data_IF_241461200786
#
_entry.id   IF_241461200786
#
_cell.length_a   1.000
_cell.length_b   1.000
_cell.length_c   1.000
_cell.angle_alpha   90.00
_cell.angle_beta   90.00
_cell.angle_gamma   90.00
#
_symmetry.space_group_name_H-M   'P 1'
#
loop_
_entity.id
_entity.type
_entity.pdbx_description
1 polymer ?
#
# COMPACT_ATOMS: atom_id res chain seq x y z
N UNK A 1 24.18 -10.55 3.21
CA UNK A 1 23.09 -9.98 2.84
C UNK A 1 22.91 -8.46 3.47
N UNK A 2 22.16 -7.78 2.45
CA UNK A 2 22.54 -6.64 3.16
C UNK A 2 20.86 -6.37 4.00
N UNK A 3 21.15 -5.93 4.93
CA UNK A 3 19.58 -5.62 5.65
C UNK A 3 18.64 -4.39 5.80
N UNK A 4 19.38 -4.43 4.58
CA UNK A 4 18.17 -2.88 3.44
C UNK A 4 16.73 -3.26 2.92
N UNK A 5 16.41 -4.45 2.77
CA UNK A 5 15.17 -5.03 2.49
C UNK A 5 14.53 -5.56 3.73
N UNK A 6 15.19 -5.78 5.04
CA UNK A 6 14.17 -5.60 5.60
C UNK A 6 13.87 -4.26 6.56
N UNK A 7 14.84 -3.14 6.30
CA UNK A 7 14.62 -1.85 6.90
C UNK A 7 13.28 -1.63 6.21
N UNK A 8 13.39 -1.67 4.56
CA UNK A 8 12.14 -1.47 3.52
C UNK A 8 10.77 -2.06 4.08
N UNK A 9 10.75 -3.06 4.52
CA UNK A 9 9.44 -4.07 4.32
C UNK A 9 9.07 -3.58 6.17
N UNK A 10 10.05 -2.89 7.27
CA UNK A 10 10.09 -2.42 8.13
C UNK A 10 9.08 -0.66 8.16
N UNK A 11 9.75 -0.09 7.29
CA UNK A 11 9.27 1.56 6.64
C UNK A 11 8.11 1.29 6.30
N UNK A 12 7.49 0.20 5.28
CA UNK A 12 6.62 0.21 4.20
C UNK A 12 5.30 -0.58 5.10
N UNK A 13 5.50 -1.28 6.53
CA UNK A 13 4.47 -1.65 7.27
C UNK A 13 4.22 -0.49 8.24
N UNK A 14 5.15 0.44 8.92
CA UNK A 14 4.82 1.51 9.11
C UNK A 14 4.27 2.58 8.38
N UNK A 15 4.38 2.64 7.17
CA UNK A 15 3.76 3.70 6.56
C UNK A 15 2.10 3.13 6.10
N UNK A 16 1.65 1.85 6.01
CA UNK A 16 0.28 1.69 5.64
C UNK A 16 -0.37 1.41 7.45
N UNK A 17 0.15 1.86 8.51
CA UNK A 17 -0.31 1.92 9.70
C UNK A 17 -0.41 3.61 9.95
N UNK A 18 0.10 4.53 9.27
CA UNK A 18 0.33 6.01 9.51
C UNK A 18 -1.07 6.04 8.29
N UNK A 19 -1.11 5.28 6.76
CA UNK A 19 -1.98 5.71 6.39
C UNK A 19 -3.53 5.20 7.04
N UNK A 20 -3.85 4.01 7.40
CA UNK A 20 -4.93 3.77 8.09
C UNK A 20 -4.82 4.70 9.03
N UNK A 21 -3.84 5.15 9.97
CA UNK A 21 -4.08 6.90 10.51
C UNK A 21 -5.12 7.92 10.45
N UNK A 22 -4.06 8.68 8.60
CA UNK A 22 -4.99 9.27 7.87
C UNK A 22 -6.13 9.09 7.69
N UNK A 23 -6.32 7.69 6.91
CA UNK A 23 -7.54 7.53 6.55
C UNK A 23 -8.87 7.73 7.71
N UNK A 24 -8.20 7.40 9.04
CA UNK A 24 -9.31 7.39 10.24
C UNK A 24 -9.85 8.67 10.55
N UNK A 25 -8.21 9.64 10.82
CA UNK A 25 -8.71 11.48 11.59
C UNK A 25 -9.11 12.24 10.08
N UNK A 26 -9.05 11.68 8.88
CA UNK A 26 -9.49 12.76 7.81
C UNK A 26 -10.79 12.38 7.46
N UNK A 27 -11.21 11.20 7.69
CA UNK A 27 -12.65 10.60 7.13
C UNK A 27 -13.63 11.03 6.85
N UNK A 28 -14.36 12.48 7.30
CA UNK A 28 -14.71 13.00 6.50
C UNK A 28 -14.84 13.46 5.52
N UNK A 29 -13.37 13.91 4.96
CA UNK A 29 -12.88 14.28 3.97
C UNK A 29 -12.95 12.87 2.35
N UNK A 30 -12.41 12.01 2.84
CA UNK A 30 -12.29 10.47 2.39
C UNK A 30 -13.74 10.02 2.01
N UNK A 31 -14.63 9.95 3.04
CA UNK A 31 -16.12 10.62 2.27
C UNK A 31 -16.60 10.79 1.31
N UNK A 32 -16.19 11.92 1.29
CA UNK A 32 -16.71 12.88 0.01
C UNK A 32 -16.06 12.93 -1.09
N UNK A 33 -14.68 12.87 -0.51
CA UNK A 33 -13.93 12.31 -1.93
C UNK A 33 -14.47 10.92 -2.78
N UNK A 34 -14.49 9.76 -1.79
CA UNK A 34 -15.23 8.60 -2.44
C UNK A 34 -16.51 8.59 -3.02
N UNK A 35 -17.05 9.44 -2.66
CA UNK A 35 -18.55 9.93 -3.16
C UNK A 35 -18.56 10.20 -4.55
N UNK A 36 -17.85 11.63 -4.42
CA UNK A 36 -17.50 12.39 -5.60
C UNK A 36 -16.70 10.89 -6.71
N UNK A 37 -15.74 10.41 -6.79
CA UNK A 37 -14.97 9.47 -7.20
C UNK A 37 -16.04 7.88 -8.02
N UNK A 38 -16.75 7.83 -6.82
CA UNK A 38 -18.34 6.73 -7.17
C UNK A 38 -19.13 7.13 -8.46
N UNK A 39 -19.05 8.72 -8.11
CA UNK A 39 -20.39 9.43 -8.69
C UNK A 39 -19.79 9.86 -10.34
N UNK A 40 -18.29 9.81 -10.57
CA UNK A 40 -18.15 9.83 -11.70
C UNK A 40 -17.37 8.48 -12.79
N UNK A 41 -17.08 7.26 -11.62
CA UNK A 41 -16.57 6.41 -12.45
C UNK A 41 -18.05 5.14 -12.50
N UNK A 42 -19.15 5.47 -11.77
CA UNK A 42 -20.21 5.02 -11.72
C UNK A 42 -20.12 3.38 -10.95
N UNK A 43 -19.14 2.78 -10.66
CA UNK A 43 -18.30 1.42 -10.24
C UNK A 43 -18.02 1.72 -8.97
N UNK A 44 -18.58 0.82 -7.73
CA UNK A 44 -17.68 0.68 -5.96
C UNK A 44 -16.20 -0.17 -6.55
N UNK A 45 -16.68 -0.90 -7.76
CA UNK A 45 -15.19 -1.75 -7.87
C UNK A 45 -13.79 -0.54 -8.08
N UNK A 46 -14.36 0.09 -9.35
CA UNK A 46 -13.17 1.37 -10.08
C UNK A 46 -12.86 2.18 -9.01
N UNK A 47 -13.87 2.82 -8.08
CA UNK A 47 -14.02 3.81 -7.06
C UNK A 47 -13.11 2.72 -5.74
N UNK A 48 -13.10 1.67 -5.61
CA UNK A 48 -12.18 1.20 -4.59
C UNK A 48 -10.51 1.30 -5.28
N UNK A 49 -10.43 0.35 -7.11
CA UNK A 49 -9.03 0.77 -7.64
C UNK A 49 -8.73 2.00 -7.10
N UNK A 50 -9.33 3.10 -7.16
CA UNK A 50 -8.73 4.69 -7.02
C UNK A 50 -8.11 4.95 -5.81
N UNK A 51 -8.85 4.23 -5.10
CA UNK A 51 -8.83 4.18 -3.36
C UNK A 51 -6.70 3.68 -3.37
N UNK A 52 -6.65 2.41 -3.75
CA UNK A 52 -5.76 1.44 -3.57
C UNK A 52 -4.38 2.61 -4.15
N UNK A 53 -5.10 2.51 -5.37
CA UNK A 53 -4.01 3.60 -6.60
C UNK A 53 -3.53 4.77 -5.44
N UNK A 54 -4.18 5.69 -5.02
CA UNK A 54 -3.80 6.76 -3.79
C UNK A 54 -3.30 6.19 -2.52
N UNK A 55 -3.26 5.40 -2.09
CA UNK A 55 -2.49 4.52 -1.05
C UNK A 55 -1.02 4.19 -1.72
N UNK A 56 -0.97 3.24 -2.59
CA UNK A 56 0.58 2.99 -3.32
C UNK A 56 1.12 4.88 -3.52
N UNK A 57 -0.03 5.67 -4.11
CA UNK A 57 1.15 7.12 -4.65
C UNK A 57 1.38 7.30 -2.87
N UNK A 58 0.89 7.42 -1.73
CA UNK A 58 1.17 7.58 -0.69
C UNK A 58 2.74 6.62 -0.08
N UNK A 59 2.22 5.39 -0.59
CA UNK A 59 4.04 4.99 -0.01
C UNK A 59 5.11 5.04 -0.67
N UNK A 60 4.54 5.38 -2.32
CA UNK A 60 5.88 5.85 -3.04
C UNK A 60 6.27 7.04 -1.97
N UNK A 61 5.63 8.04 -1.91
CA UNK A 61 5.97 9.26 -1.44
C UNK A 61 6.98 9.02 -0.29
N UNK A 62 6.23 7.91 0.83
CA UNK A 62 7.31 8.71 2.26
C UNK A 62 8.29 7.29 1.60
N UNK A 63 8.22 6.01 0.74
CA UNK A 63 9.51 5.33 0.78
C UNK A 63 10.16 6.17 0.31
N UNK A 64 10.29 6.68 -0.71
CA UNK A 64 11.00 7.56 -1.74
C UNK A 64 11.67 9.02 -0.96
N UNK A 65 11.10 9.05 0.28
CA UNK A 65 11.58 10.12 1.08
C UNK A 65 12.59 9.58 2.31
N UNK A 66 12.02 8.45 2.95
CA UNK A 66 13.25 7.92 3.73
C UNK A 66 14.03 7.54 3.31
N UNK A 67 13.83 6.85 2.14
CA UNK A 67 15.42 5.86 1.79
C UNK A 67 15.78 7.09 0.41
N UNK A 68 15.26 8.30 0.63
CA UNK A 68 16.18 9.05 -0.58
C UNK A 68 16.28 8.34 -1.45
N UNK A 69 15.10 7.59 -2.65
CA UNK A 69 15.69 6.49 -3.48
C UNK A 69 13.89 6.53 -3.98
N UNK A 70 13.38 7.51 -5.23
CA UNK A 70 12.41 7.18 -6.04
C UNK A 70 12.14 5.67 -6.72
N UNK A 71 13.57 5.06 -6.96
CA UNK A 71 13.52 3.80 -7.54
C UNK A 71 12.68 2.85 -6.00
N UNK A 72 13.25 3.04 -4.78
CA UNK A 72 12.58 2.02 -3.93
C UNK A 72 11.33 2.59 -3.75
N UNK A 73 10.60 3.69 -3.46
CA UNK A 73 9.65 4.35 -3.67
C UNK A 73 8.28 3.75 -4.74
N UNK A 74 9.10 3.63 -5.91
CA UNK A 74 7.96 3.14 -6.78
C UNK A 74 8.27 1.41 -6.78
N UNK A 75 8.92 1.14 -6.43
CA UNK A 75 9.30 -0.89 -6.04
C UNK A 75 8.05 -1.22 -5.20
N UNK A 76 7.74 -0.40 -3.72
CA UNK A 76 7.18 -0.49 -2.33
C UNK A 76 6.19 -0.22 -2.86
N UNK A 77 5.28 0.87 -3.51
CA UNK A 77 4.10 1.46 -4.03
C UNK A 77 3.69 0.02 -4.95
N UNK A 78 4.58 -0.62 -6.10
CA UNK A 78 3.78 -0.98 -6.97
C UNK A 78 3.71 -2.78 -6.03
N UNK A 79 4.68 -2.88 -5.52
CA UNK A 79 4.33 -4.45 -5.14
C UNK A 79 3.10 -4.34 -3.60
N UNK A 80 2.73 -3.43 -3.36
CA UNK A 80 2.25 -3.39 -2.40
C UNK A 80 0.45 -3.18 -3.11
N UNK A 81 0.56 -2.34 -4.00
CA UNK A 81 -0.70 -2.73 -4.81
C UNK A 81 -1.17 -3.60 -5.70
N UNK A 82 0.02 -4.86 -5.37
CA UNK A 82 -0.56 -5.56 -6.04
C UNK A 82 -0.45 -6.69 -5.21
N UNK A 83 -0.56 -6.07 -3.84
CA UNK A 83 -1.06 -7.89 -2.86
C UNK A 83 -1.96 -6.84 -2.34
N UNK A 84 -3.05 -5.64 -2.72
CA UNK A 84 -4.28 -5.17 -2.34
C UNK A 84 -5.17 -5.34 -3.53
N UNK A 85 -4.34 -5.28 -4.87
CA UNK A 85 -5.40 -5.96 -5.95
C UNK A 85 -5.54 -7.40 -5.84
N UNK A 86 -4.63 -8.38 -5.46
CA UNK A 86 -4.41 -10.09 -5.41
C UNK A 86 -5.64 -10.08 -4.15
N UNK A 87 -5.33 -9.42 -3.10
CA UNK A 87 -6.39 -10.33 -2.09
C UNK A 87 -7.58 -9.90 -1.94
N UNK A 88 -7.92 -8.53 -2.46
CA UNK A 88 -9.21 -8.20 -3.32
C UNK A 88 -9.86 -9.32 -4.60
N UNK A 89 -9.19 -9.35 -5.45
CA UNK A 89 -9.72 -9.81 -6.72
C UNK A 89 -10.05 -11.30 -6.21
N UNK A 90 -9.43 -12.18 -4.99
CA UNK A 90 -9.87 -13.49 -4.70
C UNK A 90 -10.34 -13.31 -3.74
N UNK A 91 -11.36 -12.01 -3.40
CA UNK A 91 -12.07 -12.32 -2.44
C UNK A 91 -11.65 -12.42 -0.94
N UNK A 92 -10.19 -12.61 -0.91
CA UNK A 92 -9.45 -13.34 0.76
C UNK A 92 -10.40 -12.63 1.92
N UNK A 93 -11.18 -12.95 2.74
CA UNK A 93 -11.46 -13.08 4.15
C UNK A 93 -10.40 -12.84 4.93
N UNK A 94 -9.43 -11.60 5.16
CA UNK A 94 -8.37 -11.32 5.95
C UNK A 94 -8.67 -10.68 6.95
N UNK A 95 -8.26 -10.77 8.52
CA UNK A 95 -8.65 -9.79 9.70
C UNK A 95 -7.54 -8.57 9.74
N UNK A 96 -7.61 -7.34 10.24
CA UNK A 96 -6.77 -6.87 10.03
C UNK A 96 -5.26 -7.17 10.07
N UNK A 97 -5.12 -8.11 11.49
CA UNK A 97 -3.37 -8.75 11.50
C UNK A 97 -3.34 -9.96 10.20
N UNK A 98 -3.93 -10.39 9.93
CA UNK A 98 -3.64 -11.40 8.74
C UNK A 98 -3.08 -10.35 7.63
N UNK A 99 -3.67 -9.52 7.18
CA UNK A 99 -4.03 -8.82 5.94
C UNK A 99 -2.65 -8.27 5.86
N UNK A 100 -2.41 -7.43 7.26
CA UNK A 100 -0.75 -7.10 7.90
C UNK A 100 0.52 -8.01 7.46
N UNK A 101 0.29 -8.96 7.98
CA UNK A 101 1.07 -10.38 8.06
C UNK A 101 1.51 -11.05 6.64
N UNK A 102 -0.15 -10.66 5.58
CA UNK A 102 0.37 -10.53 4.17
C UNK A 102 1.03 -9.79 3.52
N UNK A 103 0.86 -8.69 3.53
CA UNK A 103 1.57 -7.64 3.15
C UNK A 103 3.36 -7.53 3.54
N UNK A 104 3.65 -7.58 4.90
CA UNK A 104 4.51 -7.34 5.36
C UNK A 104 6.19 -8.82 4.81
N UNK A 105 4.77 -10.23 4.90
CA UNK A 105 5.54 -11.29 4.60
C UNK A 105 6.03 -10.98 2.74
N UNK A 106 4.85 -10.51 2.05
CA UNK A 106 5.05 -11.04 0.31
C UNK A 106 6.33 -9.65 0.02
N UNK A 107 6.33 -8.74 0.77
CA UNK A 107 6.63 -6.97 0.65
C UNK A 107 8.50 -7.50 0.90
N UNK A 108 8.31 -8.08 2.09
CA UNK A 108 10.01 -8.59 2.73
C UNK A 108 10.48 -9.50 1.58
N UNK A 109 9.91 -10.84 1.03
CA UNK A 109 10.30 -11.53 -0.24
C UNK A 109 10.83 -11.00 -1.64
N UNK A 110 9.69 -10.00 -1.85
CA UNK A 110 10.25 -9.09 -2.74
C UNK A 110 11.45 -8.39 -3.00
N UNK A 111 11.90 -7.81 -1.89
CA UNK A 111 12.66 -7.05 -1.39
C UNK A 111 14.01 -7.90 -1.20
N UNK A 112 14.15 -9.26 -0.63
CA UNK A 112 14.76 -10.04 -0.54
C UNK A 112 15.23 -10.43 -2.05
N UNK A 113 14.50 -10.56 -2.36
CA UNK A 113 14.77 -10.89 -4.06
C UNK A 113 15.54 -10.09 -4.62
N UNK A 114 15.06 -9.06 -5.00
CA UNK A 114 15.32 -7.63 -5.99
C UNK A 114 16.58 -7.27 -5.28
N UNK A 115 16.87 -6.76 -3.86
CA UNK A 115 18.45 -6.37 -3.38
C UNK A 115 19.11 -7.99 -3.45
N UNK A 116 18.90 -8.61 -3.49
CA UNK A 116 19.90 -10.02 -3.52
C UNK A 116 20.17 -10.30 -5.08
N UNK A 117 19.76 -9.67 -6.28
CA UNK A 117 20.18 -10.20 -7.70
C UNK A 117 21.26 -8.56 -7.74
#
# INVERSE_FOLDING_TARGET
MNIEWFYIAIVLACSDIIHGVLWHTLSDFYIIFGEIVYNIVQSPFVAWIVHEVLEAIFHLIVLSLVFQSITIGVLAATIHLIIDLYHNFYNLKLTPLQHRALHFSIESIFFMIVLAL
#
